data_IF_100493975910
#
_entry.id   IF_100493975910
#
_cell.length_a   1.000
_cell.length_b   1.000
_cell.length_c   1.000
_cell.angle_alpha   90.00
_cell.angle_beta   90.00
_cell.angle_gamma   90.00
#
_symmetry.space_group_name_H-M   'P 1'
#
loop_
_entity.id
_entity.type
_entity.pdbx_description
1 polymer ?
#
# COMPACT_ATOMS: atom_id res chain seq x y z
N UNK A 1 -32.97 38.48 -83.95
CA UNK A 1 -33.66 39.92 -83.29
C UNK A 1 -33.37 39.65 -82.24
N UNK A 2 -32.07 39.89 -81.92
CA UNK A 2 -31.80 41.07 -81.28
C UNK A 2 -32.38 41.77 -80.25
N UNK A 3 -31.75 42.40 -79.27
CA UNK A 3 -31.75 43.34 -77.65
C UNK A 3 -31.89 42.46 -76.40
N UNK A 4 -31.11 42.71 -75.60
CA UNK A 4 -29.85 43.51 -75.28
C UNK A 4 -29.97 44.37 -74.12
N UNK A 5 -28.75 44.68 -73.58
CA UNK A 5 -29.07 45.63 -72.24
C UNK A 5 -29.47 45.05 -70.74
N UNK A 6 -28.51 44.85 -69.70
CA UNK A 6 -27.85 46.24 -69.41
C UNK A 6 -26.89 45.58 -68.10
N UNK A 7 -25.71 45.68 -67.24
CA UNK A 7 -24.90 46.19 -66.94
C UNK A 7 -25.29 46.63 -65.57
N UNK A 8 -24.03 46.69 -64.20
CA UNK A 8 -22.68 47.27 -63.82
C UNK A 8 -22.53 47.20 -62.12
N UNK A 9 -22.50 46.18 -61.83
CA UNK A 9 -20.89 46.54 -61.15
C UNK A 9 -20.42 46.84 -59.91
N UNK A 10 -19.38 46.51 -59.06
CA UNK A 10 -18.88 46.87 -57.88
C UNK A 10 -18.73 45.97 -56.77
N UNK A 11 -18.39 45.66 -55.84
CA UNK A 11 -16.49 45.88 -55.41
C UNK A 11 -15.89 44.85 -54.73
N UNK A 12 -14.65 44.75 -55.04
CA UNK A 12 -13.70 44.05 -53.80
C UNK A 12 -13.73 43.68 -52.50
N UNK A 13 -13.21 42.34 -52.51
CA UNK A 13 -12.39 42.45 -51.40
C UNK A 13 -11.67 40.32 -50.92
N UNK A 14 -10.20 40.48 -51.25
CA UNK A 14 -9.99 39.07 -50.57
C UNK A 14 -10.25 38.75 -49.35
N UNK A 15 -10.38 37.41 -48.73
CA UNK A 15 -9.87 37.20 -47.08
C UNK A 15 -8.44 36.88 -47.45
N UNK A 16 -8.33 36.94 -45.64
CA UNK A 16 -6.79 36.59 -45.21
C UNK A 16 -7.24 36.54 -43.68
N UNK A 17 -7.37 35.66 -43.08
CA UNK A 17 -6.30 35.31 -41.96
C UNK A 17 -7.07 35.15 -40.56
N UNK A 18 -7.43 34.36 -39.27
CA UNK A 18 -7.32 34.42 -38.30
C UNK A 18 -7.67 32.98 -38.12
N UNK A 19 -7.07 32.25 -37.19
CA UNK A 19 -5.82 31.86 -36.31
C UNK A 19 -6.10 30.48 -35.74
N UNK A 20 -5.17 29.84 -36.01
CA UNK A 20 -5.17 28.55 -35.00
C UNK A 20 -5.07 28.05 -33.71
N UNK A 21 -5.70 27.83 -33.17
CA UNK A 21 -6.04 27.41 -31.77
C UNK A 21 -6.03 25.28 -31.99
N UNK A 22 -4.83 24.98 -30.87
CA UNK A 22 -4.29 23.55 -30.72
C UNK A 22 -5.09 22.98 -30.52
N UNK A 23 -5.91 21.62 -30.58
CA UNK A 23 -6.24 20.95 -29.66
C UNK A 23 -5.16 20.00 -29.18
N UNK A 24 -4.74 19.66 -27.68
CA UNK A 24 -4.33 18.97 -27.44
C UNK A 24 -5.09 18.61 -26.00
N UNK A 25 -6.00 17.46 -26.70
CA UNK A 25 -6.50 17.03 -25.67
C UNK A 25 -5.71 15.27 -25.58
N UNK A 26 -5.04 15.78 -24.10
CA UNK A 26 -4.64 14.97 -23.66
C UNK A 26 -5.29 13.68 -23.12
N UNK A 27 -4.47 12.71 -23.74
CA UNK A 27 -4.88 10.80 -23.33
C UNK A 27 -4.63 10.69 -21.99
N UNK A 28 -5.55 10.47 -20.98
CA UNK A 28 -5.49 10.33 -19.79
C UNK A 28 -5.16 8.75 -19.95
N UNK A 29 -4.19 8.38 -20.04
CA UNK A 29 -3.70 6.44 -20.37
C UNK A 29 -4.06 6.29 -18.70
N UNK A 30 -5.31 5.13 -18.53
CA UNK A 30 -4.94 4.65 -17.72
C UNK A 30 -3.75 3.74 -17.32
N UNK A 31 -3.72 4.07 -16.25
CA UNK A 31 -2.13 3.33 -15.48
C UNK A 31 -2.19 2.37 -15.05
N UNK A 32 -2.49 1.06 -15.25
CA UNK A 32 -2.30 0.19 -14.47
C UNK A 32 -1.16 0.81 -13.07
N UNK A 33 -0.95 0.47 -12.14
CA UNK A 33 -0.34 0.33 -11.03
C UNK A 33 0.20 -0.85 -11.42
N UNK A 34 1.08 -1.00 -11.97
CA UNK A 34 2.05 -2.59 -12.21
C UNK A 34 2.87 -2.42 -11.25
N UNK A 35 2.61 -2.92 -10.14
CA UNK A 35 3.00 -3.66 -8.47
C UNK A 35 4.49 -3.95 -9.28
N UNK A 36 5.88 -3.32 -8.90
CA UNK A 36 6.71 -3.43 -9.42
C UNK A 36 7.12 -5.08 -8.22
N UNK A 37 7.34 -6.07 -9.02
CA UNK A 37 8.01 -7.17 -8.18
C UNK A 37 9.32 -7.19 -7.77
N UNK A 38 10.20 -6.16 -7.95
CA UNK A 38 11.90 -5.87 -7.79
C UNK A 38 12.18 -5.27 -6.69
N UNK A 39 10.57 -4.30 -5.75
CA UNK A 39 11.04 -3.38 -4.92
C UNK A 39 11.45 -4.22 -3.61
N UNK A 40 11.08 -5.01 -3.04
CA UNK A 40 11.91 -5.89 -2.40
C UNK A 40 13.00 -5.94 -2.53
N UNK A 41 13.70 -6.22 -3.60
CA UNK A 41 15.22 -6.91 -3.95
C UNK A 41 15.96 -5.96 -3.53
N UNK A 42 15.68 -4.47 -3.67
CA UNK A 42 16.76 -3.66 -3.89
C UNK A 42 16.84 -2.55 -2.54
N UNK A 43 15.78 -3.61 -1.14
CA UNK A 43 16.18 -3.31 0.14
C UNK A 43 16.59 -3.98 0.76
N UNK A 44 18.22 -3.36 0.91
CA UNK A 44 19.19 -4.52 2.26
C UNK A 44 18.60 -4.50 3.25
N UNK A 45 17.79 -5.56 3.50
CA UNK A 45 16.60 -5.71 4.82
C UNK A 45 17.14 -6.38 5.83
N UNK A 46 18.43 -5.28 6.35
CA UNK A 46 19.26 -6.46 7.22
C UNK A 46 18.08 -6.19 8.40
N UNK A 47 18.36 -7.59 9.20
CA UNK A 47 17.96 -8.35 10.25
C UNK A 47 18.98 -7.84 11.23
N UNK A 48 19.45 -6.76 11.49
CA UNK A 48 20.19 -6.41 11.99
C UNK A 48 19.83 -5.90 13.50
N UNK A 49 19.89 -6.11 14.75
CA UNK A 49 19.75 -6.36 15.91
C UNK A 49 19.31 -4.31 16.07
N UNK A 50 18.72 -4.15 16.21
CA UNK A 50 18.25 -2.47 16.28
C UNK A 50 18.13 -2.23 18.14
N UNK A 51 19.32 -2.21 18.46
CA UNK A 51 19.36 -1.10 19.57
C UNK A 51 20.86 -1.85 20.21
N UNK A 52 22.25 -1.38 20.20
CA UNK A 52 23.28 -1.55 21.15
C UNK A 52 23.38 -0.03 22.42
N UNK A 53 22.37 0.49 21.55
CA UNK A 53 22.30 1.89 22.59
C UNK A 53 20.37 2.55 22.45
N UNK A 54 19.70 2.22 23.56
CA UNK A 54 18.48 2.78 24.37
C UNK A 54 16.96 2.81 23.78
N UNK A 55 16.94 1.52 22.80
CA UNK A 55 15.25 1.59 22.83
C UNK A 55 14.97 0.39 22.33
N UNK A 56 14.64 -1.03 22.53
CA UNK A 56 13.88 -1.69 21.59
C UNK A 56 12.58 -1.53 20.96
N UNK A 57 12.47 -1.34 19.39
CA UNK A 57 11.56 -1.69 18.88
C UNK A 57 11.00 -3.14 18.84
N UNK A 58 9.69 -2.86 18.62
CA UNK A 58 8.96 -4.31 18.72
C UNK A 58 9.41 -5.24 17.15
N UNK A 59 10.12 -6.04 17.10
CA UNK A 59 10.88 -6.90 16.05
C UNK A 59 9.55 -7.46 15.41
N UNK A 60 8.62 -7.89 15.41
CA UNK A 60 7.40 -8.51 14.92
C UNK A 60 6.87 -7.14 13.86
N UNK A 61 6.69 -6.09 13.93
CA UNK A 61 6.71 -5.19 13.09
C UNK A 61 7.84 -5.18 11.73
N UNK A 62 9.39 -5.93 12.03
CA UNK A 62 10.02 -5.94 11.47
C UNK A 62 9.20 -7.25 10.04
N UNK A 63 9.31 -8.10 11.01
CA UNK A 63 8.56 -9.74 10.57
C UNK A 63 7.70 -9.63 9.44
N UNK A 64 6.25 -8.64 10.29
CA UNK A 64 5.02 -8.69 9.48
C UNK A 64 5.82 -7.67 8.17
N UNK A 65 6.00 -6.82 7.80
CA UNK A 65 6.45 -5.66 6.90
C UNK A 65 6.93 -7.60 5.58
N UNK A 66 7.67 -8.22 6.02
CA UNK A 66 8.18 -8.92 4.98
C UNK A 66 7.60 -9.86 4.53
N UNK A 67 6.67 -10.84 5.62
CA UNK A 67 5.33 -11.83 5.56
C UNK A 67 4.48 -11.12 4.12
N UNK A 68 4.39 -9.68 3.97
CA UNK A 68 3.76 -8.81 3.21
C UNK A 68 4.59 -8.28 2.00
N UNK A 69 5.88 -9.25 1.83
CA UNK A 69 5.96 -8.65 0.87
C UNK A 69 5.65 -9.62 -0.59
N UNK A 70 5.46 -8.81 -1.96
CA UNK A 70 5.25 -9.59 -2.68
C UNK A 70 5.67 -11.55 -2.83
N UNK A 71 4.85 -12.44 -2.83
CA UNK A 71 5.69 -13.59 -3.12
C UNK A 71 6.08 -14.35 -4.13
N UNK A 72 5.80 -13.49 -5.60
CA UNK A 72 6.28 -13.74 -6.53
C UNK A 72 7.76 -12.86 -7.42
N UNK A 73 8.38 -12.78 -5.61
CA UNK A 73 9.61 -11.36 -6.45
C UNK A 73 10.80 -12.59 -5.74
N UNK A 74 11.59 -12.61 -6.78
CA UNK A 74 12.38 -13.93 -6.46
C UNK A 74 13.43 -13.73 -5.27
N UNK A 75 13.66 -12.54 -4.29
CA UNK A 75 13.68 -12.35 -3.23
C UNK A 75 12.94 -13.19 -2.22
N UNK A 76 11.79 -13.36 -2.34
CA UNK A 76 10.83 -13.42 -1.04
C UNK A 76 10.76 -14.67 -0.31
N UNK A 77 11.61 -16.21 -1.54
CA UNK A 77 11.75 -17.14 -0.56
C UNK A 77 13.25 -17.19 0.29
N UNK A 78 13.87 -16.27 0.04
CA UNK A 78 14.90 -16.06 0.91
C UNK A 78 14.58 -14.82 1.99
N UNK A 79 13.41 -14.53 1.50
CA UNK A 79 13.27 -13.44 2.68
C UNK A 79 12.75 -14.36 3.89
N UNK A 80 11.60 -15.08 3.58
CA UNK A 80 11.62 -15.97 4.46
C UNK A 80 12.47 -16.59 5.17
N UNK A 81 13.42 -17.13 4.78
CA UNK A 81 14.71 -17.87 5.41
C UNK A 81 15.39 -17.18 6.39
N UNK A 82 15.84 -16.08 5.77
CA UNK A 82 16.09 -14.76 6.55
C UNK A 82 15.66 -14.81 7.94
N UNK A 83 14.07 -14.35 7.52
CA UNK A 83 13.00 -14.13 8.65
C UNK A 83 13.55 -15.64 9.87
N UNK A 84 13.01 -16.68 9.57
CA UNK A 84 12.99 -17.89 10.00
C UNK A 84 14.28 -17.78 11.23
N UNK A 85 15.29 -17.38 10.63
CA UNK A 85 16.57 -17.78 10.99
C UNK A 85 16.76 -16.87 11.98
N UNK A 86 16.41 -15.38 11.87
CA UNK A 86 16.44 -14.13 12.37
C UNK A 86 15.44 -14.72 13.61
N UNK A 87 14.23 -15.03 13.85
CA UNK A 87 13.61 -15.11 14.72
C UNK A 87 13.95 -16.38 15.79
N UNK A 88 14.13 -17.62 14.87
CA UNK A 88 15.07 -18.29 15.54
C UNK A 88 16.21 -18.09 17.03
N UNK A 89 17.04 -17.79 16.44
CA UNK A 89 18.02 -16.87 16.90
C UNK A 89 17.14 -15.98 18.36
N UNK A 90 16.18 -15.10 18.14
CA UNK A 90 15.79 -14.23 19.13
C UNK A 90 15.38 -14.95 20.06
N UNK A 91 14.51 -16.36 19.52
CA UNK A 91 14.08 -16.73 20.61
C UNK A 91 15.21 -17.71 21.20
N UNK A 92 16.08 -18.14 20.99
CA UNK A 92 16.94 -19.08 21.53
C UNK A 92 17.99 -18.36 22.29
N UNK A 93 18.13 -16.77 21.88
CA UNK A 93 18.68 -15.75 23.03
C UNK A 93 18.39 -15.80 24.17
N UNK A 94 17.03 -15.98 24.63
CA UNK A 94 16.07 -15.74 25.39
C UNK A 94 16.68 -16.62 26.71
N UNK A 95 17.05 -17.88 27.11
CA UNK A 95 17.72 -18.51 27.99
C UNK A 95 18.33 -17.68 29.57
N UNK A 96 18.90 -16.36 29.13
CA UNK A 96 19.02 -15.66 30.27
C UNK A 96 18.35 -15.21 31.33
N UNK A 97 16.73 -14.80 30.46
CA UNK A 97 15.48 -14.37 31.21
C UNK A 97 15.58 -12.70 30.93
N UNK A 98 16.93 -12.29 29.77
CA UNK A 98 16.66 -10.71 29.48
C UNK A 98 15.45 -10.11 28.63
N UNK A 99 15.29 -11.33 27.99
CA UNK A 99 13.38 -11.23 27.14
C UNK A 99 12.46 -11.10 27.91
N UNK A 100 12.40 -11.18 29.49
CA UNK A 100 10.72 -10.77 29.72
C UNK A 100 11.01 -9.17 29.62
N UNK A 101 11.50 -8.65 29.14
CA UNK A 101 11.08 -6.94 29.02
C UNK A 101 10.81 -6.80 27.31
N UNK A 102 11.44 -7.77 26.62
CA UNK A 102 10.77 -8.07 25.12
C UNK A 102 9.14 -7.42 24.94
N UNK A 103 8.43 -7.00 24.13
CA UNK A 103 6.95 -6.98 23.94
C UNK A 103 6.57 -8.15 22.85
N UNK A 104 5.68 -9.22 23.50
CA UNK A 104 4.65 -9.89 22.59
C UNK A 104 5.83 -11.32 22.39
N UNK A 105 4.99 -12.50 22.23
CA UNK A 105 5.42 -13.89 21.73
C UNK A 105 5.52 -14.01 20.44
N UNK A 106 6.76 -14.94 19.82
CA UNK A 106 7.12 -14.75 18.76
C UNK A 106 6.82 -15.91 18.21
N UNK A 107 6.83 -16.76 18.67
CA UNK A 107 6.45 -18.52 18.54
C UNK A 107 5.09 -18.19 17.11
N UNK A 108 3.94 -17.67 17.41
CA UNK A 108 2.98 -18.05 16.53
C UNK A 108 3.64 -17.19 14.93
N UNK A 109 4.42 -16.07 14.99
CA UNK A 109 5.23 -15.85 13.74
C UNK A 109 6.19 -16.66 13.01
N UNK A 110 6.88 -17.44 14.25
CA UNK A 110 7.78 -18.26 13.60
C UNK A 110 6.93 -19.67 12.82
N UNK A 111 5.94 -20.18 13.58
CA UNK A 111 5.03 -20.92 12.85
C UNK A 111 4.51 -20.79 11.44
N UNK A 112 4.27 -19.59 11.95
CA UNK A 112 3.07 -18.72 10.37
C UNK A 112 4.25 -18.65 9.41
N UNK A 113 5.53 -18.18 9.37
CA UNK A 113 6.83 -18.39 8.28
C UNK A 113 6.97 -19.57 8.07
N UNK A 114 7.15 -20.49 8.90
CA UNK A 114 7.20 -22.06 8.69
C UNK A 114 6.19 -22.51 7.57
N UNK A 115 4.31 -22.09 7.99
CA UNK A 115 3.78 -22.53 7.33
C UNK A 115 4.11 -21.72 5.67
N UNK A 116 4.36 -20.60 6.24
CA UNK A 116 4.32 -20.00 4.73
C UNK A 116 5.66 -20.10 3.90
N UNK A 117 6.54 -20.99 4.16
CA UNK A 117 7.59 -21.68 3.41
C UNK A 117 7.37 -23.05 2.74
N UNK A 118 6.67 -23.49 3.19
CA UNK A 118 6.05 -24.86 2.92
C UNK A 118 4.91 -24.91 1.57
N UNK A 119 4.19 -23.58 1.76
CA UNK A 119 3.17 -23.65 0.85
C UNK A 119 3.49 -23.05 -0.93
N UNK A 120 2.98 -23.74 -1.78
CA UNK A 120 3.08 -23.52 -3.34
C UNK A 120 3.33 -22.00 -3.43
N UNK A 121 4.56 -21.48 -4.36
CA UNK A 121 4.69 -20.38 -4.48
C UNK A 121 3.59 -19.96 -4.70
N UNK A 122 3.08 -20.14 -6.20
CA UNK A 122 2.16 -19.90 -7.13
C UNK A 122 0.36 -19.92 -6.47
N UNK A 123 0.52 -20.18 -5.04
CA UNK A 123 -0.79 -20.56 -4.28
C UNK A 123 -0.90 -19.24 -3.76
N UNK A 124 0.73 -18.92 -2.97
CA UNK A 124 1.18 -17.47 -2.42
C UNK A 124 0.66 -16.46 -2.93
N UNK A 125 1.19 -16.10 -4.36
CA UNK A 125 1.07 -15.30 -5.52
C UNK A 125 -0.47 -14.96 -5.85
N UNK A 126 -1.39 -16.22 -6.28
CA UNK A 126 -2.84 -16.39 -6.16
C UNK A 126 -3.54 -15.13 -5.11
N UNK A 127 -3.53 -15.86 -4.30
CA UNK A 127 -3.69 -15.30 -3.45
C UNK A 127 -3.85 -13.85 -2.70
N UNK A 128 -2.70 -13.70 -2.78
CA UNK A 128 -1.69 -11.93 -2.76
C UNK A 128 -2.69 -11.04 -3.50
N UNK A 129 -2.58 -11.73 -4.97
CA UNK A 129 -3.05 -10.39 -6.12
C UNK A 129 -4.91 -10.71 -5.85
N UNK A 130 -5.13 -11.95 -5.79
CA UNK A 130 -6.58 -11.91 -5.00
C UNK A 130 -7.17 -10.81 -4.10
N UNK A 131 -6.68 -10.91 -3.02
CA UNK A 131 -7.03 -10.17 -2.20
C UNK A 131 -6.28 -8.60 -2.01
N UNK A 132 -5.06 -8.15 -2.38
CA UNK A 132 -4.33 -7.15 -2.57
C UNK A 132 -4.59 -6.04 -3.16
N UNK A 133 -4.42 -6.83 -5.00
CA UNK A 133 -4.69 -6.05 -6.18
C UNK A 133 -5.56 -5.69 -6.44
N UNK A 134 -6.59 -6.83 -6.63
CA UNK A 134 -8.19 -6.91 -6.76
C UNK A 134 -9.35 -6.28 -6.38
N UNK A 135 -9.13 -6.17 -4.54
CA UNK A 135 -9.95 -5.74 -3.87
C UNK A 135 -9.51 -4.89 -3.07
N UNK A 136 -10.32 -3.92 -3.38
CA UNK A 136 -10.21 -2.04 -2.55
C UNK A 136 -10.33 -2.32 -1.32
N UNK A 137 -11.19 -3.42 -0.51
CA UNK A 137 -11.32 -3.84 0.92
C UNK A 137 -10.29 -4.29 1.63
N UNK A 138 -9.39 -4.75 0.71
CA UNK A 138 -7.89 -5.29 1.41
C UNK A 138 -6.79 -4.78 1.13
N UNK A 139 -6.86 -4.04 0.26
CA UNK A 139 -5.66 -3.36 -0.60
C UNK A 139 -4.52 -3.32 0.28
N UNK A 140 -3.42 -3.06 0.59
CA UNK A 140 -2.15 -2.73 1.55
C UNK A 140 -1.86 -1.30 1.88
N UNK A 141 -2.67 -0.15 1.25
CA UNK A 141 -2.41 1.29 1.32
C UNK A 141 -3.85 2.15 2.00
N UNK A 142 -2.87 2.48 3.27
CA UNK A 142 -3.87 2.57 4.34
C UNK A 142 -4.49 3.95 4.29
N UNK A 143 -4.24 4.45 3.20
CA UNK A 143 -5.10 6.12 2.93
C UNK A 143 -6.17 5.88 2.09
N UNK A 144 -6.20 4.50 0.85
CA UNK A 144 -6.91 3.84 0.14
C UNK A 144 -8.38 3.31 1.02
N UNK A 145 -8.13 2.84 2.16
CA UNK A 145 -8.60 2.72 3.35
C UNK A 145 -9.88 3.61 3.72
N UNK A 146 -9.03 4.94 4.11
CA UNK A 146 -9.75 5.98 4.88
C UNK A 146 -10.36 6.89 4.05
N UNK A 147 -9.97 7.15 2.66
CA UNK A 147 -10.45 8.14 1.45
C UNK A 147 -10.55 7.92 0.09
N UNK A 148 -10.51 6.38 -0.20
CA UNK A 148 -10.39 5.87 -1.22
C UNK A 148 -9.98 7.10 -2.39
N UNK A 149 -10.69 7.10 -3.32
CA UNK A 149 -9.30 8.18 -4.56
C UNK A 149 -9.92 9.48 -4.75
N UNK A 150 -10.23 10.13 -3.36
CA UNK A 150 -10.63 11.38 -3.45
C UNK A 150 -9.40 12.77 -2.96
N UNK A 151 -9.89 13.24 -3.76
CA UNK A 151 -8.43 14.39 -3.86
C UNK A 151 -7.89 14.53 -2.49
N UNK A 152 -8.40 14.68 -0.93
CA UNK A 152 -8.20 14.51 0.03
C UNK A 152 -6.89 13.56 0.40
N UNK A 153 -6.93 12.16 -0.25
CA UNK A 153 -5.62 11.13 -0.49
C UNK A 153 -4.07 12.01 -0.51
N UNK A 154 -4.10 12.97 -1.63
CA UNK A 154 -3.08 13.19 -1.94
C UNK A 154 -2.56 13.83 -1.19
N UNK A 155 -3.11 14.79 -0.16
CA UNK A 155 -2.36 15.57 1.05
C UNK A 155 -2.40 14.79 2.38
N UNK A 156 -3.55 13.54 2.36
CA UNK A 156 -2.66 12.53 3.43
C UNK A 156 -1.53 11.90 3.44
N UNK A 157 -1.44 11.42 1.90
CA UNK A 157 0.06 11.23 1.46
C UNK A 157 1.53 11.94 2.03
N UNK A 158 1.47 13.48 1.11
CA UNK A 158 2.31 14.52 1.72
C UNK A 158 1.89 14.61 3.13
N UNK A 159 1.13 14.19 3.76
CA UNK A 159 1.50 14.47 5.47
C UNK A 159 2.26 13.37 5.60
N UNK A 160 1.90 12.10 5.51
CA UNK A 160 2.55 11.11 5.78
C UNK A 160 3.88 10.67 5.69
N UNK A 161 4.34 11.42 4.16
CA UNK A 161 5.77 11.46 4.10
C UNK A 161 6.52 12.45 4.99
N UNK A 162 5.55 13.50 5.21
CA UNK A 162 6.59 14.70 6.04
C UNK A 162 6.85 14.02 7.71
N UNK A 163 5.91 13.16 8.12
CA UNK A 163 5.96 12.70 9.36
C UNK A 163 6.65 11.29 9.46
N UNK A 164 7.15 10.63 8.73
CA UNK A 164 7.92 9.63 8.46
C UNK A 164 9.41 10.49 8.36
N UNK A 165 9.68 11.71 7.39
CA UNK A 165 10.77 11.83 7.48
C UNK A 165 11.13 12.99 8.44
N UNK A 166 10.75 13.16 9.42
CA UNK A 166 10.41 14.27 10.81
C UNK A 166 11.27 12.97 11.49
N UNK A 167 10.62 12.02 11.45
CA UNK A 167 11.61 10.73 12.15
C UNK A 167 12.61 10.38 12.00
N UNK A 168 13.04 11.10 10.87
CA UNK A 168 14.58 10.34 10.24
C UNK A 168 14.37 9.02 9.64
N UNK A 169 13.02 8.72 8.97
CA UNK A 169 12.84 7.54 8.30
C UNK A 169 12.77 7.89 6.29
N UNK A 170 14.02 7.53 5.94
CA UNK A 170 14.22 7.46 4.26
C UNK A 170 13.57 6.30 3.38
N UNK A 171 12.20 6.69 3.02
CA UNK A 171 11.91 6.10 1.27
C UNK A 171 12.61 5.84 0.38
N UNK A 172 12.81 4.91 -0.21
CA UNK A 172 13.22 4.72 -1.47
C UNK A 172 12.56 5.30 -2.70
N UNK A 173 11.46 5.94 -2.15
CA UNK A 173 11.03 6.64 -3.64
C UNK A 173 9.88 5.08 -4.60
N UNK A 174 9.75 3.93 -4.62
CA UNK A 174 9.62 2.52 -5.20
C UNK A 174 8.11 2.66 -4.37
N UNK A 175 7.43 2.38 -3.50
CA UNK A 175 6.61 2.91 -3.08
C UNK A 175 5.56 3.69 -2.65
N UNK A 176 4.58 3.87 -2.08
CA UNK A 176 3.44 5.31 -1.98
C UNK A 176 3.97 5.12 0.10
N UNK A 177 4.12 6.23 0.62
CA UNK A 177 4.65 6.41 1.71
C UNK A 177 3.41 6.23 2.87
N UNK A 178 1.65 5.53 2.30
CA UNK A 178 0.95 4.48 2.94
C UNK A 178 1.19 3.31 2.97
N UNK A 179 1.51 3.00 2.32
CA UNK A 179 2.25 1.29 1.77
C UNK A 179 2.45 -0.16 3.14
N UNK A 180 1.37 -0.53 3.65
CA UNK A 180 1.32 -1.01 4.93
C UNK A 180 2.82 -1.43 5.29
N UNK A 181 3.11 -2.52 4.82
CA UNK A 181 4.57 -2.97 4.96
C UNK A 181 5.68 -1.76 5.27
N UNK A 182 5.83 -1.18 4.41
CA UNK A 182 6.39 0.37 4.37
C UNK A 182 6.21 1.13 5.98
N UNK A 183 4.81 0.89 6.13
CA UNK A 183 4.54 1.32 7.74
C UNK A 183 5.32 0.49 8.75
N UNK A 184 4.89 -0.59 9.10
CA UNK A 184 4.90 -1.57 9.57
C UNK A 184 7.24 -1.66 9.81
N UNK A 185 7.75 -1.21 8.96
CA UNK A 185 9.18 -0.98 8.65
C UNK A 185 9.29 0.74 9.18
N UNK A 186 8.72 1.30 9.28
CA UNK A 186 8.71 2.47 9.87
C UNK A 186 8.17 1.87 11.38
N UNK A 187 7.16 1.89 11.74
CA UNK A 187 7.01 1.42 13.78
C UNK A 187 8.14 0.18 14.04
N UNK A 188 8.95 -0.54 13.20
CA UNK A 188 10.09 -1.25 13.69
C UNK A 188 11.13 -0.41 13.66
N UNK A 189 11.32 1.11 13.23
CA UNK A 189 12.91 1.70 12.90
C UNK A 189 12.78 2.79 13.62
N UNK A 190 11.25 3.09 14.37
CA UNK A 190 11.07 4.99 14.69
C UNK A 190 12.07 5.48 15.96
N UNK A 191 12.76 6.54 16.12
CA UNK A 191 12.82 6.23 17.47
C UNK A 191 11.85 6.25 19.03
N UNK A 192 12.97 5.78 19.57
CA UNK A 192 11.40 5.55 20.74
C UNK A 192 10.77 6.50 21.70
N UNK A 193 10.82 7.82 21.26
CA UNK A 193 10.41 8.86 21.84
C UNK A 193 9.38 9.72 20.96
N UNK A 194 9.49 9.38 19.43
CA UNK A 194 8.73 9.20 18.48
C UNK A 194 7.14 8.91 18.68
N UNK A 195 6.61 9.74 18.77
CA UNK A 195 4.98 9.76 18.94
C UNK A 195 4.24 9.43 17.80
N UNK A 196 4.08 8.02 17.40
CA UNK A 196 3.22 7.44 16.33
C UNK A 196 1.88 6.78 16.82
N UNK A 197 1.34 7.42 17.78
CA UNK A 197 -0.33 6.82 18.30
C UNK A 197 -1.25 6.84 17.27
N UNK A 198 -1.14 7.84 16.72
CA UNK A 198 -2.07 8.41 15.57
C UNK A 198 -1.82 7.29 14.36
N UNK A 199 -1.36 7.27 13.85
CA UNK A 199 -0.51 6.02 12.59
C UNK A 199 -1.13 4.80 13.36
N UNK A 200 -0.77 4.12 14.76
CA UNK A 200 -1.02 2.80 15.17
C UNK A 200 -2.87 2.86 15.26
N UNK A 201 -3.52 3.67 15.75
CA UNK A 201 -4.73 3.70 15.72
C UNK A 201 -5.17 3.71 14.07
N UNK A 202 -4.67 4.14 13.25
CA UNK A 202 -5.19 4.60 12.20
C UNK A 202 -4.75 3.00 11.40
N UNK A 203 -3.71 2.58 11.79
CA UNK A 203 -3.62 0.85 11.08
C UNK A 203 -4.29 -0.24 11.80
N UNK A 204 -4.62 0.10 13.28
CA UNK A 204 -5.51 -1.21 14.03
C UNK A 204 -6.57 -1.18 13.23
N UNK A 205 -7.64 -0.21 12.71
CA UNK A 205 -8.87 0.05 12.14
C UNK A 205 -8.73 -0.54 10.45
N UNK A 206 -7.47 -0.54 9.91
CA UNK A 206 -7.22 -1.17 8.55
C UNK A 206 -7.35 -2.21 8.69
N UNK A 207 -6.16 -2.63 10.05
CA UNK A 207 -5.66 -4.16 9.65
C UNK A 207 -7.44 -4.70 9.99
N UNK A 208 -8.03 -4.39 11.51
CA UNK A 208 -9.28 -5.11 11.47
C UNK A 208 -9.89 -5.39 10.26
N UNK A 209 -10.34 -4.19 9.65
CA UNK A 209 -11.06 -3.98 8.04
C UNK A 209 -10.90 -5.37 7.12
N UNK A 210 -9.33 -5.78 7.21
CA UNK A 210 -8.49 -6.50 6.65
C UNK A 210 -8.73 -7.87 7.06
N UNK A 211 -8.23 -8.06 8.01
CA UNK A 211 -8.38 -9.54 9.09
C UNK A 211 -9.97 -10.05 8.93
N UNK A 212 -11.17 -9.20 8.94
CA UNK A 212 -12.76 -9.64 9.22
C UNK A 212 -12.90 -9.91 7.33
N UNK A 213 -12.15 -9.41 6.99
CA UNK A 213 -12.67 -9.45 4.78
C UNK A 213 -11.65 -11.05 4.62
N UNK A 214 -10.20 -10.83 4.98
CA UNK A 214 -9.65 -12.24 4.38
C UNK A 214 -10.45 -13.26 4.81
N UNK A 215 -10.60 -14.89 4.07
CA UNK A 215 -10.68 -15.82 4.89
C UNK A 215 -9.97 -16.64 6.02
N UNK A 216 -11.07 -17.21 6.45
CA UNK A 216 -10.18 -17.93 7.85
C UNK A 216 -8.96 -18.94 7.87
N UNK A 217 -8.98 -19.55 6.35
CA UNK A 217 -7.96 -20.42 6.16
C UNK A 217 -6.71 -19.70 5.81
N UNK A 218 -6.83 -18.23 4.96
CA UNK A 218 -5.55 -17.44 4.45
C UNK A 218 -5.05 -17.47 5.46
N UNK A 219 -3.21 -17.90 4.83
CA UNK A 219 -1.90 -17.35 5.61
C UNK A 219 -2.08 -16.01 5.87
N UNK A 220 -2.00 -14.62 5.28
CA UNK A 220 -3.06 -13.27 5.31
C UNK A 220 -3.27 -13.08 6.43
N UNK A 221 -4.43 -13.72 6.84
CA UNK A 221 -5.25 -13.46 7.77
C UNK A 221 -4.99 -13.30 9.32
N UNK A 222 -3.98 -14.41 9.27
CA UNK A 222 -3.10 -14.74 10.27
C UNK A 222 -2.03 -13.91 10.14
N UNK A 223 -1.60 -13.15 9.81
CA UNK A 223 -0.33 -11.94 9.64
C UNK A 223 -1.08 -10.91 10.32
N UNK A 224 -2.12 -10.31 9.47
CA UNK A 224 -2.79 -9.36 10.02
C UNK A 224 -3.26 -10.04 11.57
N UNK A 225 -4.11 -10.84 11.98
CA UNK A 225 -4.55 -11.21 13.34
C UNK A 225 -3.07 -10.89 14.27
N UNK A 226 -1.88 -10.85 13.92
CA UNK A 226 -0.53 -10.48 14.61
C UNK A 226 -0.12 -9.50 14.74
N UNK A 227 -0.35 -8.82 13.51
CA UNK A 227 -0.12 -7.15 13.79
C UNK A 227 -1.69 -6.89 14.62
N UNK A 228 -2.30 -6.87 14.77
CA UNK A 228 -3.26 -6.28 15.34
C UNK A 228 -3.00 -6.29 16.71
N UNK A 229 -2.57 -7.53 17.19
CA UNK A 229 -1.79 -7.78 18.81
C UNK A 229 -0.88 -7.15 19.40
N UNK A 230 -0.48 -6.43 18.18
CA UNK A 230 0.76 -5.28 18.44
C UNK A 230 0.08 -3.79 18.33
N UNK A 231 -0.89 -3.84 18.06
CA UNK A 231 -1.84 -2.31 18.33
C UNK A 231 -2.75 -1.99 19.59
N UNK A 232 -2.70 -0.84 19.38
CA UNK A 232 -3.41 -0.89 20.87
C UNK A 232 -5.04 -1.05 20.33
N UNK A 233 -5.75 -1.67 21.40
CA UNK A 233 -6.98 -2.11 21.30
C UNK A 233 -7.79 -0.94 20.53
N UNK A 234 -7.56 -0.27 19.35
CA UNK A 234 -9.03 0.30 19.13
C UNK A 234 -10.19 0.21 19.20
N UNK A 235 -10.81 0.90 20.28
CA UNK A 235 -11.77 0.52 21.02
C UNK A 235 -12.70 1.11 19.58
N UNK A 236 -13.59 0.51 18.74
CA UNK A 236 -13.85 0.99 17.84
C UNK A 236 -15.04 1.46 18.56
N UNK A 237 -15.99 3.02 18.00
CA UNK A 237 -16.97 2.97 18.13
C UNK A 237 -17.56 2.53 16.80
N UNK A 238 -19.00 2.02 17.29
CA UNK A 238 -19.76 1.16 16.73
C UNK A 238 -19.75 1.43 15.16
N UNK A 239 -19.25 1.50 14.55
CA UNK A 239 -19.72 1.32 12.98
C UNK A 239 -19.84 2.86 12.56
N UNK A 240 -18.63 3.88 12.87
CA UNK A 240 -18.88 5.38 12.77
C UNK A 240 -16.87 5.70 12.33
N UNK A 241 -16.50 5.16 11.16
CA UNK A 241 -15.44 6.01 10.51
C UNK A 241 -14.63 5.53 9.60
N UNK A 242 -15.16 4.40 8.88
CA UNK A 242 -14.33 3.43 7.75
C UNK A 242 -15.65 4.15 6.47
N UNK A 243 -15.42 4.71 5.64
CA UNK A 243 -16.12 4.77 4.49
C UNK A 243 -16.39 6.59 4.61
N UNK A 244 -16.91 7.37 5.73
CA UNK A 244 -17.25 8.72 5.60
C UNK A 244 -16.67 9.71 4.31
N UNK A 245 -15.36 9.29 4.20
CA UNK A 245 -14.77 10.09 2.91
C UNK A 245 -14.36 9.89 1.72
N UNK A 246 -15.16 8.28 1.84
CA UNK A 246 -14.82 7.68 -0.20
C UNK A 246 -16.12 8.84 -0.88
N UNK A 247 -15.48 9.70 -1.39
CA UNK A 247 -16.27 10.23 -2.05
C UNK A 247 -17.36 8.72 -3.56
N UNK A 248 -18.43 9.05 -3.30
CA UNK A 248 -19.13 7.74 -4.05
C UNK A 248 -18.41 8.38 -5.41
N UNK A 249 -17.37 7.41 -5.84
CA UNK A 249 -17.00 7.25 -7.42
C UNK A 249 -18.06 6.69 -8.34
N UNK A 250 -19.30 7.20 -8.74
CA UNK A 250 -19.93 6.33 -9.37
C UNK A 250 -19.94 5.20 -9.72
N UNK A 251 -19.82 4.07 -9.47
CA UNK A 251 -20.77 2.68 -10.00
C UNK A 251 -21.52 2.76 -11.23
N UNK A 252 -21.48 4.21 -12.27
CA UNK A 252 -21.64 4.20 -13.33
C UNK A 252 -21.57 3.03 -14.29
N UNK A 253 -22.34 1.81 -14.07
CA UNK A 253 -22.53 0.50 -14.86
C UNK A 253 -21.61 1.00 -16.28
N UNK A 254 -20.15 0.24 -16.78
CA UNK A 254 -19.12 0.50 -18.00
C UNK A 254 -20.66 1.13 -18.66
N UNK A 255 -20.59 2.11 -19.89
CA UNK A 255 -21.30 2.01 -20.94
C UNK A 255 -20.79 1.30 -21.96
N UNK A 256 -21.20 0.40 -22.65
CA UNK A 256 -20.61 -0.05 -23.28
C UNK A 256 -20.68 -1.95 -23.14
N UNK A 257 -20.99 -3.02 -23.84
CA UNK A 257 -20.58 -3.98 -24.00
C UNK A 257 -18.99 -4.38 -25.25
N UNK A 258 -18.65 -5.28 -24.77
CA UNK A 258 -17.02 -5.17 -26.11
C UNK A 258 -17.67 -6.03 -27.09
N UNK A 259 -18.10 -5.50 -28.06
CA UNK A 259 -18.30 -6.42 -29.23
C UNK A 259 -17.06 -6.74 -29.97
N UNK A 260 -16.57 -7.95 -29.69
CA UNK A 260 -15.30 -8.22 -30.63
C UNK A 260 -15.94 -8.67 -32.35
N UNK A 261 -15.60 -8.19 -33.02
CA UNK A 261 -16.16 -8.60 -34.08
C UNK A 261 -14.88 -9.31 -35.01
#
# INVERSE_FOLDING_TARGET
METGLNQVAGTSYAPRSSEAVGESAGVAESRAVSVNPDAAEQREMAFDDPAEEDGWTDPRWKIISTLLAYPGSAAFPRLLADAEEWVSELILSDDDGTLSKRPGDLEPLLTLIRRMKVCEERDLESEYTRYFDFQSSTCLYLTAHELGDSRKRGLALVALRRMLSTAGFEEDGTELPDYLPLLFEFLAAKPADFDATDLEIRLARVIHVITETLPGDSVYREVFSIAASCLPDANLPDGGFVFANRESTDLDELPYPLQYD
#
